data_IF_301706343657
#
_entry.id   IF_301706343657
#
_cell.length_a   1.000
_cell.length_b   1.000
_cell.length_c   1.000
_cell.angle_alpha   90.00
_cell.angle_beta   90.00
_cell.angle_gamma   90.00
#
_symmetry.space_group_name_H-M   'P 1'
#
loop_
_entity.id
_entity.type
_entity.pdbx_description
1 polymer ?
#
# COMPACT_ATOMS: atom_id res chain seq x y z
N UNK A 1 -8.68 11.53 10.70
CA UNK A 1 -7.83 11.31 9.90
C UNK A 1 -7.57 9.42 9.70
N UNK A 2 -8.07 8.91 9.47
CA UNK A 2 -7.64 7.59 8.67
C UNK A 2 -5.95 6.92 8.90
N UNK A 3 -5.68 6.33 9.82
CA UNK A 3 -4.39 5.96 10.32
C UNK A 3 -4.19 5.21 9.09
N UNK A 4 -4.43 4.47 8.03
CA UNK A 4 -4.35 3.71 6.98
C UNK A 4 -2.89 4.05 5.72
N UNK A 5 -3.38 5.56 5.43
CA UNK A 5 -2.78 6.48 4.49
C UNK A 5 -1.49 6.79 5.39
N UNK A 6 -1.31 6.82 6.70
CA UNK A 6 -0.12 7.26 7.02
C UNK A 6 1.09 6.17 6.79
N UNK A 7 0.53 4.84 7.07
CA UNK A 7 1.15 3.41 6.86
C UNK A 7 2.13 3.60 5.09
N UNK A 8 1.21 3.39 3.97
CA UNK A 8 1.98 3.59 2.68
C UNK A 8 2.98 5.19 2.60
N UNK A 9 2.57 6.35 3.26
CA UNK A 9 3.85 7.15 3.06
C UNK A 9 4.56 7.18 3.42
N UNK A 10 4.64 6.54 4.77
CA UNK A 10 5.80 5.83 5.60
C UNK A 10 6.73 4.95 4.84
N UNK A 11 6.73 4.48 4.26
CA UNK A 11 7.30 3.29 3.41
C UNK A 11 7.47 3.95 2.00
N UNK A 12 6.81 4.63 1.29
CA UNK A 12 6.80 5.62 0.30
C UNK A 12 8.20 6.56 0.38
N UNK A 13 7.89 7.13 1.58
CA UNK A 13 9.51 7.88 2.03
C UNK A 13 10.66 7.31 2.56
N UNK A 14 10.09 6.11 2.83
CA UNK A 14 11.64 4.67 3.15
C UNK A 14 12.55 4.60 1.57
N UNK A 15 11.77 5.05 0.80
CA UNK A 15 12.05 4.04 -0.90
C UNK A 15 11.80 2.77 -0.94
N UNK A 16 10.58 2.60 -0.93
CA UNK A 16 9.60 0.94 -0.97
C UNK A 16 8.86 1.71 -1.52
N UNK A 17 8.80 0.59 -3.01
CA UNK A 17 7.89 1.06 -3.97
C UNK A 17 6.39 0.21 -4.05
N UNK A 18 5.64 0.07 -4.78
CA UNK A 18 4.37 -0.39 -4.94
C UNK A 18 5.03 -1.46 -6.22
N UNK A 19 5.05 -2.97 -5.90
CA UNK A 19 5.35 -3.93 -7.02
C UNK A 19 3.88 -4.42 -7.66
N UNK A 20 3.39 -4.92 -6.57
CA UNK A 20 1.75 -5.59 -7.12
C UNK A 20 0.52 -4.89 -5.75
N UNK A 21 -0.63 -4.85 -6.26
CA UNK A 21 -1.36 -5.24 -5.08
C UNK A 21 -2.75 -5.76 -5.72
N UNK A 22 -3.30 -6.76 -5.09
CA UNK A 22 -4.13 -7.45 -5.14
C UNK A 22 -5.95 -7.52 -4.50
N UNK A 23 -6.81 -7.24 -5.37
CA UNK A 23 -7.63 -7.50 -4.28
C UNK A 23 -8.52 -9.05 -3.98
N UNK A 24 -8.49 -9.13 -2.33
CA UNK A 24 -8.94 -10.90 -2.09
C UNK A 24 -10.31 -10.77 -3.09
N UNK A 25 -11.21 -12.09 -2.19
CA UNK A 25 -12.45 -12.72 -2.57
C UNK A 25 -13.36 -11.72 -1.59
N UNK A 26 -13.22 -11.14 -1.01
CA UNK A 26 -13.76 -10.36 0.77
C UNK A 26 -13.61 -8.99 0.52
N UNK A 27 -12.87 -8.72 -0.87
CA UNK A 27 -12.33 -7.20 -1.28
C UNK A 27 -11.83 -6.30 -0.25
N UNK A 28 -10.97 -7.16 0.54
CA UNK A 28 -9.56 -6.52 0.79
C UNK A 28 -8.69 -6.58 0.18
N UNK A 29 -7.85 -4.95 0.24
CA UNK A 29 -6.64 -4.58 -0.58
C UNK A 29 -5.53 -5.39 -0.01
N UNK A 30 -4.96 -6.12 -1.09
CA UNK A 30 -3.47 -6.49 -0.66
C UNK A 30 -2.20 -5.94 -1.10
N UNK A 31 -1.24 -5.20 -0.70
CA UNK A 31 -0.57 -4.39 -1.61
C UNK A 31 1.10 -4.52 -1.36
N UNK A 32 1.89 -5.16 -2.17
CA UNK A 32 2.98 -5.80 -1.88
C UNK A 32 3.71 -4.31 -2.44
N UNK A 33 5.23 -4.37 -1.59
CA UNK A 33 5.53 -3.26 -1.52
C UNK A 33 7.56 -3.76 -1.44
N UNK A 34 8.54 -2.86 -2.47
CA UNK A 34 9.87 -3.37 -2.66
C UNK A 34 10.70 -2.19 -2.03
N UNK A 35 11.69 -2.29 -1.30
CA UNK A 35 12.66 -1.18 -1.53
C UNK A 35 13.68 -2.27 -1.88
N UNK A 36 14.34 -1.94 -3.55
CA UNK A 36 15.53 -2.46 -4.22
C UNK A 36 16.74 -1.97 -3.45
N UNK A 37 17.25 -1.22 -2.82
CA UNK A 37 18.21 -0.73 -2.02
C UNK A 37 18.77 -1.43 -1.15
N UNK A 38 17.48 -1.62 -0.18
CA UNK A 38 17.91 -2.90 0.62
C UNK A 38 17.79 -4.26 0.76
N UNK A 39 16.98 -4.50 -0.43
CA UNK A 39 16.68 -5.54 -1.17
C UNK A 39 15.10 -6.01 0.23
N UNK A 40 14.09 -5.45 0.55
CA UNK A 40 13.71 -5.71 1.86
C UNK A 40 11.93 -5.30 0.98
N UNK A 41 10.92 -6.54 1.55
CA UNK A 41 9.39 -6.56 0.92
C UNK A 41 9.02 -5.93 2.18
N UNK A 42 7.67 -5.38 1.59
CA UNK A 42 6.48 -4.97 3.04
C UNK A 42 5.37 -5.94 2.33
N UNK A 43 4.44 -6.09 3.12
CA UNK A 43 2.85 -6.00 2.43
C UNK A 43 1.81 -5.42 3.48
N UNK A 44 1.47 -4.58 3.06
CA UNK A 44 0.06 -3.26 3.61
C UNK A 44 -1.47 -4.38 3.30
N UNK A 45 -2.48 -4.25 4.16
CA UNK A 45 -3.59 -4.99 4.05
C UNK A 45 -4.55 -4.25 4.57
N UNK A 46 -5.57 -3.73 4.17
CA UNK A 46 -6.80 -2.86 3.94
C UNK A 46 -8.37 -3.33 3.64
N UNK A 47 -8.71 -3.21 4.72
CA UNK A 47 -10.15 -3.93 4.52
C UNK A 47 -10.92 -3.15 4.47
N UNK A 48 -11.28 -1.79 5.23
CA UNK A 48 -12.26 -0.54 4.64
C UNK A 48 -12.58 0.08 3.60
N UNK A 49 -13.33 -0.22 3.11
CA UNK A 49 -13.64 0.58 0.98
C UNK A 49 -13.15 2.07 1.47
N UNK A 50 -13.86 2.55 1.77
CA UNK A 50 -12.97 4.29 1.79
C UNK A 50 -11.51 3.99 2.19
N UNK A 51 -10.23 3.30 2.71
CA UNK A 51 -9.09 3.42 2.69
C UNK A 51 -8.54 2.51 1.23
N UNK A 52 -9.64 2.28 1.20
CA UNK A 52 -8.98 0.62 -0.28
C UNK A 52 -9.20 1.63 -1.53
N UNK A 53 -9.92 2.85 -1.51
CA UNK A 53 -9.96 4.18 -2.63
C UNK A 53 -8.62 4.63 -2.50
N UNK A 54 -9.08 5.40 -1.61
CA UNK A 54 -7.53 6.58 -1.10
C UNK A 54 -6.56 5.94 -1.62
N UNK A 55 -6.00 4.92 -0.89
CA UNK A 55 -4.78 3.99 -1.41
C UNK A 55 -4.36 3.90 -2.43
N UNK A 56 -5.38 3.33 -3.18
CA UNK A 56 -5.41 3.35 -4.82
C UNK A 56 -4.98 4.02 -5.65
N UNK A 57 -6.00 5.17 -5.20
CA UNK A 57 -5.28 6.84 -5.81
C UNK A 57 -3.98 7.58 -5.71
N UNK A 58 -3.73 6.57 -4.20
CA UNK A 58 -2.41 7.18 -4.09
C UNK A 58 -1.50 6.68 -4.06
N UNK A 59 -1.38 5.47 -4.78
CA UNK A 59 -0.51 4.53 -5.52
C UNK A 59 -0.12 4.88 -7.36
N UNK A 60 -1.54 5.31 -7.67
CA UNK A 60 -1.65 5.68 -8.86
C UNK A 60 -0.45 6.87 -8.89
N UNK A 61 -0.76 7.66 -8.41
CA UNK A 61 -0.05 9.14 -8.29
C UNK A 61 1.81 9.10 -7.81
N UNK A 62 1.99 8.01 -7.66
CA UNK A 62 3.69 7.89 -7.37
C UNK A 62 4.12 6.76 -7.49
#
# INVERSE_FOLDING_TARGET
>A
MGNSKIQIQQLYDQGYKCIKYEEDTHGKLIIYLKNFEIEKTHTLYYDSREDIEEIKDYINLN
#
